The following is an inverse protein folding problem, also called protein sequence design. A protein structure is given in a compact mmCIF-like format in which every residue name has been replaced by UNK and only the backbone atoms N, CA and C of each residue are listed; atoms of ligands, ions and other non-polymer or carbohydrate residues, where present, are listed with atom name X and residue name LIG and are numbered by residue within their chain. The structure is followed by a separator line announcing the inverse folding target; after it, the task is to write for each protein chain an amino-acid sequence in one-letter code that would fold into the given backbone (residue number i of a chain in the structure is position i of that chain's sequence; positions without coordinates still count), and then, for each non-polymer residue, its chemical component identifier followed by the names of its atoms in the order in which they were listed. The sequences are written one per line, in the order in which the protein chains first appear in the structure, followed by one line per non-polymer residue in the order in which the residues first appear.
data_IF_428419712897
#
_entry.id   IF_428419712897
#
_cell.length_a   1.000
_cell.length_b   1.000
_cell.length_c   1.000
_cell.angle_alpha   90.00
_cell.angle_beta   90.00
_cell.angle_gamma   90.00
#
_symmetry.space_group_name_H-M   'P 1'
#
loop_
_entity.id
_entity.type
_entity.pdbx_description
1 polymer ?
#
# COMPACT_ATOMS: atom_id res chain seq x y z
N UNK A 1 19.52 25.05 11.93
CA UNK A 1 20.64 24.03 11.32
C UNK A 1 20.43 22.74 11.62
N UNK A 2 18.73 22.51 10.95
CA UNK A 2 18.57 21.11 10.10
C UNK A 2 18.39 20.76 9.06
N UNK A 3 19.35 20.20 8.39
CA UNK A 3 19.39 20.27 7.12
C UNK A 3 17.87 19.76 6.51
N UNK A 4 17.41 20.31 5.55
CA UNK A 4 16.35 20.08 4.86
C UNK A 4 17.04 19.08 3.81
N UNK A 5 17.06 17.27 3.98
CA UNK A 5 16.92 16.61 2.62
C UNK A 5 16.06 16.23 2.17
N UNK A 6 16.08 17.32 1.36
CA UNK A 6 15.01 16.99 -0.20
C UNK A 6 15.53 15.59 -0.96
N UNK A 7 15.10 14.72 -0.42
CA UNK A 7 15.51 13.20 -1.09
C UNK A 7 16.14 13.13 -2.66
N UNK A 8 17.04 12.83 -2.37
CA UNK A 8 18.10 12.80 -3.81
C UNK A 8 17.03 11.48 -4.15
N UNK A 9 16.51 11.53 -5.58
CA UNK A 9 16.26 10.75 -6.78
C UNK A 9 17.44 9.68 -7.04
N UNK A 10 17.93 8.76 -5.89
CA UNK A 10 18.76 7.85 -6.34
C UNK A 10 18.61 6.76 -7.22
N UNK A 11 19.34 7.19 -8.48
CA UNK A 11 19.03 6.56 -9.77
C UNK A 11 19.27 5.12 -9.53
N UNK A 12 17.96 4.14 -10.51
CA UNK A 12 18.25 2.91 -10.24
C UNK A 12 17.67 2.03 -9.13
N UNK A 13 16.97 2.85 -8.28
CA UNK A 13 16.14 1.56 -7.17
C UNK A 13 15.01 1.02 -8.22
N UNK A 14 14.90 0.02 -8.92
CA UNK A 14 14.16 -0.51 -9.90
C UNK A 14 12.99 -1.01 -9.02
N UNK A 15 13.11 -1.57 -7.47
CA UNK A 15 11.93 -2.13 -7.05
C UNK A 15 10.90 -1.50 -6.71
N UNK A 16 9.78 -2.08 -6.89
CA UNK A 16 8.10 -1.41 -6.59
C UNK A 16 7.93 -1.09 -5.38
N UNK A 17 7.78 0.09 -5.73
CA UNK A 17 7.33 0.88 -4.27
C UNK A 17 5.77 0.31 -3.56
N UNK A 18 5.80 -0.25 -2.26
CA UNK A 18 4.63 0.12 -1.91
C UNK A 18 4.41 0.73 -0.62
N UNK A 19 2.93 1.34 0.27
CA UNK A 19 2.70 1.80 1.57
C UNK A 19 2.72 0.85 2.05
N UNK A 20 3.61 1.40 3.29
CA UNK A 20 2.92 0.74 4.33
C UNK A 20 2.17 1.33 5.06
N UNK A 21 0.97 0.98 6.01
CA UNK A 21 0.08 1.43 6.50
C UNK A 21 -0.64 0.68 7.75
N UNK A 22 -0.58 1.14 8.85
CA UNK A 22 -0.52 1.28 10.06
C UNK A 22 -2.31 2.14 11.22
N UNK A 23 -3.08 1.71 11.12
CA UNK A 23 -4.27 2.19 12.10
C UNK A 23 -3.28 2.17 13.57
N UNK A 24 -3.06 3.39 13.74
CA UNK A 24 -2.95 3.44 15.91
C UNK A 24 -4.14 3.07 16.33
N UNK A 25 -5.56 3.76 15.76
CA UNK A 25 -6.18 3.27 16.95
C UNK A 25 -6.69 1.94 17.15
N UNK A 26 -6.23 1.21 16.04
CA UNK A 26 -6.68 -0.04 16.22
C UNK A 26 -5.31 -0.99 16.20
N UNK A 27 -4.11 -0.58 16.42
CA UNK A 27 -2.78 -1.51 16.60
C UNK A 27 -2.57 -1.28 18.01
N UNK A 28 -2.65 -2.52 18.63
CA UNK A 28 -2.12 -2.37 20.20
C UNK A 28 -0.81 -2.61 20.44
N UNK A 29 0.07 -2.51 19.22
CA UNK A 29 1.55 -3.18 19.39
C UNK A 29 2.04 -2.49 17.77
N UNK A 30 2.16 -1.15 17.37
CA UNK A 30 2.28 -0.46 16.25
C UNK A 30 3.72 -0.56 15.45
N UNK A 31 4.70 -0.35 16.73
CA UNK A 31 6.37 -1.09 16.20
C UNK A 31 6.45 -2.35 16.26
N UNK A 32 5.43 -3.61 16.42
CA UNK A 32 5.74 -4.88 15.91
C UNK A 32 5.14 -4.81 14.80
N UNK A 33 3.90 -4.09 14.66
CA UNK A 33 3.17 -4.19 13.37
C UNK A 33 4.20 -3.47 12.14
N UNK A 34 5.09 -2.63 12.60
CA UNK A 34 5.76 -1.99 11.64
C UNK A 34 6.75 -3.28 11.12
N UNK A 35 7.23 -3.66 12.49
CA UNK A 35 8.40 -4.71 11.93
C UNK A 35 7.97 -5.68 11.18
N UNK A 36 6.56 -6.21 11.67
CA UNK A 36 6.09 -7.17 10.23
C UNK A 36 5.92 -6.92 8.80
N UNK A 37 5.43 -5.50 8.69
CA UNK A 37 5.20 -4.87 7.35
C UNK A 37 6.12 -5.00 6.25
N UNK A 38 7.48 -4.33 7.57
CA UNK A 38 8.98 -3.66 7.04
C UNK A 38 9.64 -5.40 6.42
N UNK A 39 9.44 -6.77 7.36
CA UNK A 39 9.88 -7.61 6.85
C UNK A 39 8.98 -8.52 6.05
N UNK A 40 7.34 -8.43 5.41
CA UNK A 40 7.43 -8.76 4.90
C UNK A 40 7.58 -7.77 3.21
N UNK A 41 7.65 -6.70 3.49
CA UNK A 41 8.07 -5.74 2.34
C UNK A 41 9.26 -6.08 1.73
N UNK A 42 10.15 -6.57 2.30
CA UNK A 42 11.87 -7.31 2.22
C UNK A 42 11.48 -8.69 1.82
N UNK A 43 10.98 -9.45 1.99
CA UNK A 43 10.46 -10.97 1.20
C UNK A 43 10.10 -10.67 0.26
N UNK A 44 9.17 -9.90 -0.50
CA UNK A 44 8.78 -9.26 -1.74
C UNK A 44 9.16 -8.94 -2.23
N UNK A 45 10.33 -8.27 -2.18
CA UNK A 45 11.31 -7.25 -2.58
C UNK A 45 10.87 -5.74 -2.91
N UNK A 46 9.45 -5.21 -2.21
CA UNK A 46 9.00 -3.86 -2.24
C UNK A 46 10.05 -3.00 -1.24
N UNK A 47 10.31 -1.64 -1.72
CA UNK A 47 10.66 -0.83 -1.17
C UNK A 47 9.38 0.04 -0.26
N UNK A 48 9.45 -0.15 1.12
CA UNK A 48 8.08 0.75 1.33
C UNK A 48 8.66 1.54 2.04
N UNK A 49 7.62 2.19 2.09
CA UNK A 49 6.91 4.08 1.98
C UNK A 49 6.19 4.47 3.20
N UNK A 50 6.51 5.03 3.73
CA UNK A 50 5.87 5.70 5.26
C UNK A 50 5.04 6.62 5.07
N UNK A 51 4.07 6.52 5.28
CA UNK A 51 3.21 7.87 5.48
C UNK A 51 3.88 8.68 6.49
N UNK A 52 3.71 10.34 6.53
CA UNK A 52 3.63 10.77 8.24
C UNK A 52 2.70 10.24 9.04
N UNK A 53 3.48 10.26 10.64
CA UNK A 53 2.62 9.38 11.39
C UNK A 53 1.40 10.53 11.84
N UNK A 54 0.94 10.99 10.97
CA UNK A 54 -0.27 12.24 10.96
C UNK A 54 -0.88 12.75 9.63
N UNK A 55 -0.93 11.31 9.04
CA UNK A 55 -1.31 11.88 7.50
C UNK A 55 -3.05 11.53 7.49
N UNK A 56 -3.55 12.70 7.83
CA UNK A 56 -5.01 12.69 7.48
C UNK A 56 -5.72 12.36 6.67
N UNK A 57 -4.72 12.03 5.17
CA UNK A 57 -5.49 11.78 4.09
C UNK A 57 -6.05 10.21 4.09
N UNK A 58 -7.11 10.44 3.31
CA UNK A 58 -7.00 8.80 3.31
C UNK A 58 -6.25 7.64 2.68
N UNK A 59 -6.09 6.52 2.76
CA UNK A 59 -5.13 5.84 2.33
C UNK A 59 -5.05 5.65 0.63
N UNK A 60 -6.27 5.35 -0.23
CA UNK A 60 -6.61 5.92 -1.69
C UNK A 60 -5.42 7.36 -2.03
N UNK A 61 -5.95 7.88 -1.19
CA UNK A 61 -5.54 9.59 -1.89
C UNK A 61 -3.57 9.55 -1.07
N UNK A 62 -3.56 8.58 -0.44
CA UNK A 62 -2.21 8.77 -0.33
C UNK A 62 -1.25 7.56 -1.01
N UNK A 63 -1.76 6.80 -1.87
CA UNK A 63 -1.30 5.92 -2.74
C UNK A 63 -1.34 6.70 -3.88
N UNK A 64 -1.75 7.49 -4.76
CA UNK A 64 -2.24 8.45 -5.66
C UNK A 64 -1.05 9.34 -5.73
N UNK A 65 -0.95 10.13 -4.23
CA UNK A 65 -0.42 11.21 -4.14
C UNK A 65 1.27 10.75 -4.19
N UNK A 66 1.61 9.62 -3.83
CA UNK A 66 2.99 8.76 -3.88
C UNK A 66 3.37 8.02 -4.82
N UNK A 67 2.56 7.87 -6.10
CA UNK A 67 2.62 7.11 -6.89
C UNK A 67 2.78 5.51 -6.91
N UNK A 68 2.21 4.93 -6.21
CA UNK A 68 2.37 3.59 -5.32
C UNK A 68 1.10 3.34 -5.51
N UNK A 69 1.35 1.66 -6.07
CA UNK A 69 0.31 0.47 -6.62
C UNK A 69 0.17 -0.19 -5.67
N UNK A 70 0.68 -0.25 -4.38
CA UNK A 70 0.93 -1.69 -3.39
C UNK A 70 0.76 -1.03 -2.04
N UNK A 71 -0.33 -1.68 -0.90
CA UNK A 71 -0.31 -1.25 -0.04
C UNK A 71 0.20 -2.59 1.01
N UNK A 72 0.71 -2.25 2.00
CA UNK A 72 0.96 -3.14 3.05
C UNK A 72 0.79 -3.07 4.25
N UNK A 73 -0.02 -4.09 4.92
CA UNK A 73 -0.66 -3.50 6.14
C UNK A 73 -0.31 -4.72 6.73
N UNK A 74 -0.39 -4.70 8.34
CA UNK A 74 -0.51 -5.75 8.86
C UNK A 74 -1.70 -6.97 9.37
N UNK A 75 -2.98 -5.88 8.72
CA UNK A 75 -4.24 -6.78 8.64
C UNK A 75 -5.43 -6.22 8.26
N UNK A 76 -6.22 -6.60 7.60
CA UNK A 76 -7.28 -5.82 7.03
C UNK A 76 -8.43 -5.18 7.57
N UNK A 77 -8.21 -4.76 8.71
CA UNK A 77 -8.70 -4.55 10.16
C UNK A 77 -7.86 -3.18 10.29
N UNK A 78 -7.19 -2.70 10.17
CA UNK A 78 -6.61 -1.00 10.15
C UNK A 78 -7.05 -0.79 9.25
N UNK A 79 -7.95 -0.81 7.99
CA UNK A 79 -8.78 0.27 7.26
C UNK A 79 -10.28 -0.11 7.37
N UNK A 80 -10.84 0.66 7.12
CA UNK A 80 -12.43 0.73 7.10
C UNK A 80 -12.82 0.27 6.29
N UNK A 81 -13.45 -0.80 6.15
CA UNK A 81 -14.28 -1.86 4.57
C UNK A 81 -14.60 -0.70 3.72
N UNK A 82 -15.38 0.02 3.80
CA UNK A 82 -15.44 1.08 2.57
C UNK A 82 -14.34 1.77 2.03
N UNK A 83 -13.17 2.16 2.51
CA UNK A 83 -12.02 2.56 2.44
C UNK A 83 -11.06 1.36 1.66
N UNK A 84 -11.12 0.04 2.28
CA UNK A 84 -10.51 -1.10 1.46
C UNK A 84 -11.14 -1.47 0.12
N UNK A 85 -12.39 -1.37 0.02
CA UNK A 85 -12.84 -1.11 -1.50
C UNK A 85 -12.12 -0.72 -2.37
N UNK A 86 -12.12 0.90 -2.20
CA UNK A 86 -11.76 2.37 -2.80
C UNK A 86 -10.04 1.45 -2.96
N UNK A 87 -9.41 1.49 -1.92
CA UNK A 87 -7.97 0.74 -2.61
C UNK A 87 -7.67 -0.43 -3.44
N UNK A 88 -8.56 -1.47 -3.42
CA UNK A 88 -8.95 -2.28 -3.95
C UNK A 88 -9.26 -2.27 -5.56
N UNK A 89 -9.74 -1.34 -5.76
CA UNK A 89 -9.95 -0.56 -6.84
C UNK A 89 -8.66 -0.23 -7.45
N UNK A 90 -7.63 0.57 -7.02
CA UNK A 90 -6.61 1.36 -7.44
C UNK A 90 -5.38 0.03 -7.46
N UNK A 91 -4.79 -0.21 -6.32
CA UNK A 91 -3.72 -0.72 -5.96
C UNK A 91 -3.78 -2.12 -5.46
N UNK A 92 -3.14 -3.05 -5.43
CA UNK A 92 -2.79 -4.38 -4.78
C UNK A 92 -2.73 -4.10 -3.22
N UNK A 93 -3.55 -5.42 -2.63
CA UNK A 93 -3.24 -5.13 -0.90
C UNK A 93 -2.90 -6.38 -0.62
N UNK A 94 -1.78 -6.51 0.30
CA UNK A 94 -1.10 -7.47 0.83
C UNK A 94 -0.84 -7.07 2.54
N UNK A 95 -1.57 -8.47 3.09
CA UNK A 95 -1.44 -8.27 4.50
C UNK A 95 -0.74 -9.47 4.70
N UNK A 96 -0.20 -8.96 6.47
CA UNK A 96 0.43 -10.00 7.29
C UNK A 96 -0.46 -11.22 7.83
N UNK A 97 -1.11 -10.52 8.52
CA UNK A 97 -2.06 -12.16 9.25
C UNK A 97 -3.60 -11.45 9.52
N UNK A 98 -4.39 -12.23 8.98
CA UNK A 98 -4.47 -13.68 8.29
C UNK A 98 -3.73 -12.89 6.85
N UNK A 99 -2.97 -13.57 6.39
CA UNK A 99 -2.11 -13.35 5.00
C UNK A 99 -3.18 -13.60 4.45
N UNK A 100 -3.66 -12.25 3.50
CA UNK A 100 -4.53 -12.27 2.34
C UNK A 100 -3.98 -11.61 1.10
N UNK A 101 -3.59 -11.67 0.49
CA UNK A 101 -3.50 -11.15 -0.82
C UNK A 101 -4.82 -11.17 -1.89
N UNK A 102 -5.17 -9.58 -2.09
CA UNK A 102 -5.93 -9.14 -2.39
C UNK A 102 -5.00 -8.17 -3.84
N UNK A 103 -5.29 -9.11 -5.04
CA UNK A 103 -4.59 -8.41 -6.16
C UNK A 103 -5.83 -7.33 -6.66
N UNK A 104 -4.87 -5.93 -7.64
CA UNK A 104 -5.87 -4.83 -7.90
C UNK A 104 -7.64 -5.69 -8.65
N UNK A 105 -8.65 -5.04 -8.29
CA UNK A 105 -9.72 -5.80 -9.41
C UNK A 105 -9.26 -5.58 -10.63
N UNK A 106 -8.89 -6.45 -11.64
CA UNK A 106 -8.24 -6.90 -13.16
C UNK A 106 -10.11 -6.42 -13.27
N UNK A 107 -10.90 -5.96 -13.93
CA UNK A 107 -11.37 -6.11 -14.90
C UNK A 107 -11.04 -7.01 -16.36
N UNK A 108 -10.61 -7.82 -15.86
CA UNK A 108 -9.95 -8.42 -16.54
C UNK A 108 -11.11 -9.93 -17.39
N UNK A 109 -11.94 -9.59 -17.76
CA UNK A 109 -13.60 -10.50 -18.36
C UNK A 109 -14.66 -10.23 -19.39
N UNK A 110 -14.87 -8.92 -19.22
CA UNK A 110 -15.74 -8.55 -20.00
C UNK A 110 -15.91 -7.27 -21.20
N UNK A 111 -14.54 -7.52 -21.67
CA UNK A 111 -14.64 -7.18 -23.05
C UNK A 111 -15.26 -8.58 -23.95
N UNK A 112 -16.74 -8.66 -23.54
CA UNK A 112 -17.19 -9.30 -24.67
C UNK A 112 -17.55 -9.23 -26.37
N UNK A 113 -16.75 -9.51 -26.94
CA UNK A 113 -16.99 -9.13 -28.45
C UNK A 113 -18.04 -8.90 -29.14
N UNK A 114 -16.84 -7.38 -29.28
CA UNK A 114 -18.27 -6.56 -30.13
C UNK A 114 -18.04 -6.45 -31.36
N UNK A 115 -18.58 -6.99 -32.25
CA UNK A 115 -18.51 -6.86 -33.78
C UNK A 115 -17.58 -6.84 -34.65
N UNK A 116 -18.30 -8.45 -35.62
CA UNK A 116 -18.14 -7.98 -37.12
C UNK A 116 -17.58 -7.30 -37.84
N UNK A 117 -16.38 -8.17 -38.96
CA UNK A 117 -16.60 -7.92 -40.32
C UNK A 117 -16.38 -9.02 -41.30
#
# INVERSE_FOLDING_TARGET
MTDRHIGGVHPLDTRPRALGWIDHDTSTAPEWDRAQVERLAQRLGYRLVWPDEISVLPVSAQLHSLGVDTVLMPAPHHIAPLELSRVMEIADVETVHPRLSFARWSIAGAAAGGGSC
#
